data_IF_477300997738
#
_entry.id   IF_477300997738
#
_cell.length_a   1.000
_cell.length_b   1.000
_cell.length_c   1.000
_cell.angle_alpha   90.00
_cell.angle_beta   90.00
_cell.angle_gamma   90.00
#
_symmetry.space_group_name_H-M   'P 1'
#
loop_
_entity.id
_entity.type
_entity.pdbx_description
1 polymer ?
#
# COMPACT_ATOMS: atom_id res chain seq x y z
N UNK A 1 -62.67 -23.06 51.71
CA UNK A 1 -61.13 -23.51 51.35
C UNK A 1 -61.23 -23.41 49.88
N UNK A 2 -60.37 -22.57 49.42
CA UNK A 2 -60.27 -23.11 47.68
C UNK A 2 -58.45 -22.91 47.64
N UNK A 3 -57.93 -23.86 47.85
CA UNK A 3 -56.13 -24.47 47.26
C UNK A 3 -56.66 -23.88 45.91
N UNK A 4 -55.04 -23.34 45.64
CA UNK A 4 -54.41 -22.42 44.62
C UNK A 4 -53.39 -23.55 44.47
N UNK A 5 -53.43 -24.57 43.64
CA UNK A 5 -52.22 -25.14 42.98
C UNK A 5 -51.52 -24.35 41.55
N UNK A 6 -50.20 -23.90 41.99
CA UNK A 6 -49.72 -22.88 41.06
C UNK A 6 -48.96 -24.30 40.04
N UNK A 7 -48.92 -23.68 39.07
CA UNK A 7 -48.27 -24.41 37.88
C UNK A 7 -47.32 -23.97 37.20
N UNK A 8 -45.69 -24.39 37.82
CA UNK A 8 -44.55 -23.58 37.08
C UNK A 8 -44.11 -24.08 35.56
N UNK A 9 -44.64 -23.39 34.74
CA UNK A 9 -44.37 -23.62 33.31
C UNK A 9 -42.94 -23.60 33.06
N UNK A 10 -41.71 -24.97 33.09
CA UNK A 10 -40.42 -24.98 32.80
C UNK A 10 -40.50 -24.80 30.96
N UNK A 11 -40.01 -23.46 30.64
CA UNK A 11 -39.84 -23.76 28.89
C UNK A 11 -38.00 -24.16 29.09
N UNK A 12 -38.10 -24.96 28.71
CA UNK A 12 -36.47 -25.81 27.85
C UNK A 12 -36.48 -25.26 26.51
N UNK A 13 -35.75 -24.53 26.55
CA UNK A 13 -35.10 -23.93 25.28
C UNK A 13 -34.25 -24.71 24.35
N UNK A 14 -34.49 -25.60 23.51
CA UNK A 14 -33.11 -26.43 22.76
C UNK A 14 -33.00 -25.20 21.95
N UNK A 15 -31.80 -24.87 22.43
CA UNK A 15 -30.54 -24.14 21.34
C UNK A 15 -29.97 -25.46 20.15
N UNK A 16 -30.80 -25.32 19.05
CA UNK A 16 -30.39 -26.46 17.75
C UNK A 16 -29.12 -25.86 17.85
N UNK A 17 -27.85 -25.95 17.82
CA UNK A 17 -27.03 -25.59 17.10
C UNK A 17 -26.79 -25.86 15.79
N UNK A 18 -27.16 -25.43 15.06
CA UNK A 18 -26.68 -25.49 12.85
C UNK A 18 -25.56 -25.82 12.80
N UNK A 19 -24.58 -26.73 13.42
CA UNK A 19 -23.72 -26.94 13.10
C UNK A 19 -23.72 -27.10 11.65
N UNK A 20 -22.98 -26.14 10.94
CA UNK A 20 -23.03 -26.68 9.11
C UNK A 20 -21.70 -27.69 9.22
N UNK A 21 -21.83 -28.72 8.83
CA UNK A 21 -21.06 -29.49 8.48
C UNK A 21 -20.66 -29.50 7.26
N UNK A 22 -19.47 -29.07 6.22
CA UNK A 22 -19.43 -28.79 4.92
C UNK A 22 -18.94 -30.21 4.77
N UNK A 23 -19.68 -30.84 4.21
CA UNK A 23 -19.94 -32.32 2.84
C UNK A 23 -18.84 -31.76 2.19
N UNK A 24 -18.08 -32.41 2.38
CA UNK A 24 -16.90 -32.50 1.24
C UNK A 24 -17.82 -32.82 0.03
N UNK A 25 -17.39 -31.55 -1.12
CA UNK A 25 -17.83 -32.49 -2.67
C UNK A 25 -16.62 -33.53 -3.30
N UNK A 26 -17.43 -34.82 -3.22
CA UNK A 26 -17.08 -35.78 -3.86
C UNK A 26 -15.94 -35.66 -5.22
N UNK A 27 -14.62 -35.38 -5.20
CA UNK A 27 -13.99 -35.41 -6.24
C UNK A 27 -13.31 -33.54 -6.05
N UNK A 28 -13.56 -32.55 -5.08
CA UNK A 28 -13.25 -31.62 -5.10
C UNK A 28 -11.57 -31.37 -4.78
N UNK A 29 -10.72 -31.24 -4.96
CA UNK A 29 -9.13 -31.16 -5.04
C UNK A 29 -8.91 -29.88 -3.88
N UNK A 30 -8.47 -30.00 -2.71
CA UNK A 30 -7.75 -28.93 -1.98
C UNK A 30 -7.55 -27.80 -2.36
N UNK A 31 -8.12 -26.48 -2.11
CA UNK A 31 -7.25 -25.08 -2.80
C UNK A 31 -7.43 -25.06 -3.97
N UNK A 32 -8.18 -25.86 -4.87
CA UNK A 32 -8.72 -25.34 -6.25
C UNK A 32 -10.37 -24.78 -6.34
N UNK A 33 -10.73 -24.16 -7.12
CA UNK A 33 -12.00 -23.79 -7.50
C UNK A 33 -13.13 -24.84 -8.26
N UNK A 34 -13.64 -24.89 -7.47
CA UNK A 34 -14.90 -25.81 -7.67
C UNK A 34 -16.28 -24.86 -7.86
N UNK A 35 -16.90 -24.97 -8.92
CA UNK A 35 -18.04 -24.32 -8.94
C UNK A 35 -18.00 -22.74 -8.51
N UNK A 36 -16.83 -22.26 -8.88
CA UNK A 36 -16.66 -20.12 -8.64
C UNK A 36 -16.07 -20.46 -7.02
N UNK A 37 -15.87 -21.60 -6.29
CA UNK A 37 -15.86 -21.35 -4.45
C UNK A 37 -14.52 -22.20 -4.23
N UNK A 38 -13.59 -21.43 -4.06
CA UNK A 38 -12.14 -21.60 -3.51
C UNK A 38 -12.53 -22.88 -2.56
N UNK A 39 -11.82 -23.86 -2.72
CA UNK A 39 -12.34 -25.19 -1.52
C UNK A 39 -10.92 -24.72 -0.18
N UNK A 40 -11.44 -25.30 0.70
CA UNK A 40 -10.09 -25.48 1.90
C UNK A 40 -8.98 -26.22 1.58
N UNK A 41 -7.65 -26.30 2.33
CA UNK A 41 -7.08 -26.96 2.09
C UNK A 41 -7.40 -28.38 2.83
N UNK A 42 -6.40 -29.48 2.54
CA UNK A 42 -6.52 -30.69 3.30
C UNK A 42 -6.43 -30.52 4.79
N UNK A 43 -6.27 -29.94 5.79
CA UNK A 43 -5.80 -29.38 7.26
C UNK A 43 -6.92 -28.59 7.20
N UNK A 44 -8.21 -28.68 6.15
CA UNK A 44 -9.44 -27.62 6.43
C UNK A 44 -9.16 -25.95 6.57
N UNK A 45 -8.41 -25.49 6.15
CA UNK A 45 -8.23 -23.67 6.12
C UNK A 45 -8.77 -23.42 5.02
N UNK A 46 -9.57 -22.41 5.22
CA UNK A 46 -10.13 -21.32 6.65
C UNK A 46 -11.19 -22.85 6.55
N UNK A 47 -11.03 -22.55 8.52
CA UNK A 47 -11.99 -23.07 9.15
C UNK A 47 -13.51 -22.36 9.76
N UNK A 48 -12.87 -20.88 9.90
CA UNK A 48 -13.39 -19.60 10.04
C UNK A 48 -13.46 -18.41 9.24
N UNK A 49 -14.57 -17.56 9.74
CA UNK A 49 -13.81 -16.34 8.80
C UNK A 49 -12.82 -15.64 8.91
N UNK A 50 -12.52 -14.95 7.47
CA UNK A 50 -11.06 -14.48 7.69
C UNK A 50 -11.51 -12.79 7.87
N UNK A 51 -10.73 -11.62 8.74
CA UNK A 51 -10.76 -10.87 8.88
C UNK A 51 -9.65 -9.78 8.35
N UNK A 52 -9.63 -9.17 6.96
CA UNK A 52 -8.38 -8.51 6.68
C UNK A 52 -8.93 -6.97 7.60
N UNK A 53 -7.72 -6.67 8.01
CA UNK A 53 -7.34 -5.15 9.13
C UNK A 53 -6.45 -4.78 7.97
N UNK A 54 -7.34 -3.25 8.26
CA UNK A 54 -6.77 -1.92 7.79
C UNK A 54 -6.20 -1.07 8.96
N UNK A 55 -5.05 -0.76 8.80
CA UNK A 55 -4.00 0.16 9.62
C UNK A 55 -4.47 1.78 9.49
N UNK A 56 -5.57 1.99 9.44
CA UNK A 56 -6.28 3.44 8.60
C UNK A 56 -7.48 3.37 9.35
N UNK A 57 -7.84 4.38 9.43
CA UNK A 57 -9.55 5.19 9.64
C UNK A 57 -10.85 4.44 8.25
N UNK A 58 -11.85 4.75 8.72
CA UNK A 58 -12.82 4.19 8.22
C UNK A 58 -12.58 4.89 6.78
N UNK A 59 -13.01 4.61 6.06
CA UNK A 59 -13.42 5.35 4.95
C UNK A 59 -12.42 6.16 3.93
N UNK A 60 -10.76 5.50 4.58
CA UNK A 60 -9.35 5.78 4.05
C UNK A 60 -9.57 4.93 2.87
N UNK A 61 -8.16 5.26 2.06
CA UNK A 61 -8.06 4.70 0.65
C UNK A 61 -7.76 3.07 0.80
N UNK A 62 -7.52 2.56 2.39
CA UNK A 62 -7.10 1.42 2.39
C UNK A 62 -8.34 0.71 2.73
N UNK A 63 -9.24 1.22 3.49
CA UNK A 63 -10.24 0.66 4.06
C UNK A 63 -11.04 0.21 2.44
N UNK A 64 -11.38 1.46 1.79
CA UNK A 64 -11.74 1.43 0.66
C UNK A 64 -11.63 0.10 -0.11
N UNK A 65 -10.14 0.02 -0.81
CA UNK A 65 -9.26 -1.39 -0.96
C UNK A 65 -9.68 -2.87 -0.63
N UNK A 66 -10.06 -2.52 1.09
CA UNK A 66 -10.12 -3.63 1.60
C UNK A 66 -11.98 -4.59 1.39
N UNK A 67 -12.41 -3.32 1.18
CA UNK A 67 -13.55 -3.47 1.08
C UNK A 67 -14.39 -4.02 -0.28
N UNK A 68 -13.68 -3.27 -1.10
CA UNK A 68 -13.78 -3.12 -2.83
C UNK A 68 -13.40 -5.43 -2.82
N UNK A 69 -12.55 -5.81 -1.99
CA UNK A 69 -12.06 -7.31 -2.35
C UNK A 69 -12.95 -7.85 -1.44
N UNK A 70 -13.72 -7.66 -0.23
CA UNK A 70 -14.29 -8.39 0.34
C UNK A 70 -15.39 -8.56 -0.27
N UNK A 71 -16.07 -7.15 -0.77
CA UNK A 71 -17.24 -7.30 -1.81
C UNK A 71 -17.07 -8.47 -3.45
N UNK A 72 -15.63 -8.68 -3.61
CA UNK A 72 -15.46 -9.43 -4.52
C UNK A 72 -15.79 -11.01 -4.35
N UNK A 73 -15.35 -11.13 -2.72
CA UNK A 73 -14.92 -12.48 -2.57
C UNK A 73 -16.34 -12.99 -1.96
N UNK A 74 -17.67 -12.32 -2.50
CA UNK A 74 -18.82 -12.65 -1.68
C UNK A 74 -19.36 -14.01 -2.65
N UNK A 75 -19.44 -14.95 -2.00
CA UNK A 75 -20.00 -16.25 -2.90
C UNK A 75 -18.74 -16.96 -3.36
N UNK A 76 -17.29 -16.68 -3.45
CA UNK A 76 -16.05 -17.25 -3.96
C UNK A 76 -15.28 -18.02 -2.63
N UNK A 77 -15.69 -16.84 -1.44
CA UNK A 77 -14.97 -17.47 -0.43
C UNK A 77 -15.44 -18.47 0.26
N UNK A 78 -15.08 -19.70 1.37
CA UNK A 78 -15.84 -20.89 1.26
C UNK A 78 -16.22 -20.35 3.04
N UNK A 79 -16.09 -19.36 3.71
CA UNK A 79 -16.14 -18.81 4.91
C UNK A 79 -16.04 -17.15 4.73
N UNK A 80 -16.78 -16.62 5.30
CA UNK A 80 -17.34 -15.21 5.50
C UNK A 80 -15.84 -14.42 5.45
N UNK A 81 -16.02 -13.51 4.66
CA UNK A 81 -14.41 -12.29 5.00
C UNK A 81 -14.91 -11.26 5.37
N UNK A 82 -14.73 -10.54 6.33
CA UNK A 82 -14.70 -9.16 7.06
C UNK A 82 -13.52 -8.73 6.55
N UNK A 83 -13.74 -7.12 7.08
CA UNK A 83 -12.95 -6.06 7.09
C UNK A 83 -12.98 -5.31 8.58
N UNK A 84 -12.54 -4.79 9.26
CA UNK A 84 -12.12 -4.31 9.85
C UNK A 84 -10.97 -3.59 10.30
N UNK A 85 -11.46 -1.77 10.80
CA UNK A 85 -10.11 -0.80 10.59
C UNK A 85 -9.70 -0.55 12.03
N UNK A 86 -8.79 -0.73 12.42
CA UNK A 86 -7.84 -0.67 13.47
C UNK A 86 -7.02 0.52 13.30
N UNK A 87 -7.32 1.96 13.11
CA UNK A 87 -6.04 2.82 12.99
C UNK A 87 -5.31 2.64 13.94
N UNK A 88 -3.50 2.67 13.31
CA UNK A 88 -2.77 3.35 14.61
C UNK A 88 -1.93 4.08 13.88
N UNK A 89 -1.08 4.73 14.80
CA UNK A 89 0.24 5.99 14.57
C UNK A 89 1.07 5.21 13.43
N UNK A 90 2.00 6.23 13.29
CA UNK A 90 2.89 5.73 12.02
C UNK A 90 3.94 4.82 12.45
N UNK A 91 4.19 3.69 11.72
CA UNK A 91 4.82 2.52 11.87
C UNK A 91 3.41 1.82 12.64
N UNK A 92 2.85 2.08 12.38
CA UNK A 92 1.54 0.93 13.21
C UNK A 92 1.63 -0.11 12.04
N UNK A 93 1.10 -0.25 11.04
CA UNK A 93 1.40 -1.61 9.88
C UNK A 93 2.52 -2.87 11.03
N UNK A 94 3.84 -2.30 11.33
CA UNK A 94 4.73 -3.24 12.53
C UNK A 94 3.81 -3.72 13.21
N UNK A 95 3.62 -2.61 14.33
CA UNK A 95 2.58 -2.80 15.67
C UNK A 95 1.65 -3.76 15.55
N UNK A 96 1.11 -4.03 14.45
CA UNK A 96 -0.43 -4.29 14.02
C UNK A 96 0.23 -6.16 13.29
N UNK A 97 1.58 -6.03 12.70
CA UNK A 97 1.85 -7.71 12.37
C UNK A 97 1.95 -8.12 14.08
N UNK A 98 2.35 -7.56 14.75
CA UNK A 98 2.94 -8.26 15.88
C UNK A 98 2.25 -8.59 16.76
N UNK A 99 0.86 -7.43 16.85
CA UNK A 99 -0.40 -7.95 17.39
C UNK A 99 -0.91 -9.27 17.08
N UNK A 100 -0.88 -8.78 15.52
CA UNK A 100 -1.79 -9.96 14.74
C UNK A 100 -1.43 -11.15 15.19
N UNK A 101 0.09 -11.45 15.00
CA UNK A 101 0.84 -12.71 15.06
C UNK A 101 0.60 -13.60 16.30
N UNK A 102 0.09 -12.51 17.50
CA UNK A 102 -0.25 -13.36 19.01
C UNK A 102 -1.63 -12.98 19.33
N UNK A 103 -2.57 -13.37 17.99
CA UNK A 103 -3.99 -13.10 18.05
C UNK A 103 -4.11 -15.01 17.58
N UNK A 104 -5.25 -15.48 18.06
CA UNK A 104 -5.74 -16.81 17.91
C UNK A 104 -6.01 -16.82 16.59
N UNK A 105 -5.49 -17.72 15.72
CA UNK A 105 -5.75 -17.63 14.36
C UNK A 105 -4.57 -16.68 13.40
N UNK A 106 -3.69 -16.03 14.83
CA UNK A 106 -2.96 -14.86 13.70
C UNK A 106 -1.93 -15.80 12.84
N UNK A 107 -1.45 -16.73 13.30
CA UNK A 107 0.04 -17.32 12.66
C UNK A 107 -0.65 -18.64 11.95
N UNK A 108 -1.64 -18.72 11.66
CA UNK A 108 -2.78 -19.32 10.60
C UNK A 108 -3.29 -18.73 9.23
N UNK A 109 -3.25 -16.92 9.50
CA UNK A 109 -3.61 -16.66 8.11
C UNK A 109 -4.80 -15.63 7.87
N UNK A 110 -5.48 -16.02 9.62
CA UNK A 110 -7.00 -15.84 9.31
C UNK A 110 -6.82 -14.03 9.18
N UNK A 111 -5.60 -13.27 9.38
CA UNK A 111 -6.17 -11.62 9.56
C UNK A 111 -5.07 -11.10 8.73
N UNK A 112 -4.97 -10.91 7.45
CA UNK A 112 -4.50 -10.72 6.35
C UNK A 112 -4.84 -9.12 6.44
N UNK A 113 -3.69 -8.30 6.71
CA UNK A 113 -3.38 -6.81 6.87
C UNK A 113 -3.05 -6.51 5.64
N UNK A 114 -4.07 -4.88 5.64
CA UNK A 114 -3.89 -3.90 4.10
C UNK A 114 -2.59 -3.43 4.46
N UNK A 115 -1.10 -3.55 3.74
CA UNK A 115 0.20 -3.14 3.41
C UNK A 115 0.15 -1.86 2.50
N UNK A 116 0.88 -0.66 2.48
CA UNK A 116 1.61 -0.33 1.38
C UNK A 116 2.70 -0.28 1.46
N UNK A 117 3.36 -1.60 0.60
CA UNK A 117 4.46 -2.03 -0.27
C UNK A 117 5.70 -0.93 0.26
N UNK A 118 5.49 0.48 -0.23
CA UNK A 118 6.35 1.47 -0.20
C UNK A 118 6.81 2.02 1.25
N UNK A 119 5.80 2.33 1.83
CA UNK A 119 5.64 2.75 3.27
C UNK A 119 6.65 2.05 4.47
N UNK A 120 5.88 0.53 4.21
CA UNK A 120 6.29 -0.84 5.18
C UNK A 120 7.92 -0.82 5.45
N UNK A 121 8.87 -1.08 4.52
CA UNK A 121 10.05 -0.82 4.69
C UNK A 121 11.21 0.37 4.84
N UNK A 122 10.26 0.98 4.15
CA UNK A 122 10.83 2.70 4.30
C UNK A 122 10.74 2.95 5.91
N UNK A 123 9.69 2.46 6.82
CA UNK A 123 9.36 3.13 8.11
C UNK A 123 10.14 2.48 9.23
N UNK A 124 10.66 1.27 8.91
CA UNK A 124 11.88 0.30 9.34
C UNK A 124 13.20 1.21 9.21
N UNK A 125 13.43 2.51 8.43
CA UNK A 125 14.30 3.47 8.90
C UNK A 125 14.43 4.72 8.97
N UNK A 126 12.98 5.17 9.11
CA UNK A 126 12.82 6.59 9.76
C UNK A 126 11.74 6.43 10.90
N UNK A 127 11.50 5.45 11.55
CA UNK A 127 9.99 5.92 12.45
C UNK A 127 10.84 5.19 13.90
N UNK A 128 11.07 6.11 14.87
CA UNK A 128 11.75 5.42 15.73
C UNK A 128 10.97 3.79 16.34
N UNK A 129 9.37 4.74 16.21
CA UNK A 129 9.03 3.39 17.04
C UNK A 129 8.87 2.12 16.22
N UNK A 130 9.35 2.04 15.39
CA UNK A 130 9.52 0.44 14.83
C UNK A 130 10.75 -0.20 15.13
N UNK A 131 12.20 0.69 15.71
CA UNK A 131 13.01 0.56 15.78
C UNK A 131 12.53 0.09 17.84
N UNK A 132 11.92 0.42 18.26
CA UNK A 132 10.94 0.67 19.84
C UNK A 132 10.38 -0.87 20.00
N UNK A 133 10.14 -1.55 18.92
CA UNK A 133 9.06 -2.11 19.33
C UNK A 133 10.21 -3.46 18.79
N UNK A 134 11.76 -3.70 17.81
CA UNK A 134 12.23 -4.57 17.14
C UNK A 134 11.68 -4.85 16.02
N UNK A 135 10.44 -4.29 15.29
CA UNK A 135 10.36 -4.43 14.06
C UNK A 135 11.54 -4.94 13.13
N UNK A 136 11.06 -5.69 12.29
CA UNK A 136 12.29 -6.34 11.10
C UNK A 136 11.47 -6.82 9.46
N UNK A 137 11.72 -6.13 8.68
CA UNK A 137 11.22 -6.71 7.41
C UNK A 137 10.94 -8.19 7.00
N UNK A 138 11.53 -9.41 7.70
CA UNK A 138 11.06 -10.38 7.75
C UNK A 138 10.18 -10.93 8.76
N UNK A 139 9.37 -10.26 9.26
CA UNK A 139 7.99 -10.43 10.47
C UNK A 139 6.94 -10.46 9.63
N UNK A 140 7.02 -9.54 7.98
CA UNK A 140 5.67 -9.60 7.82
C UNK A 140 6.25 -10.60 6.38
N UNK A 141 5.16 -10.93 5.54
CA UNK A 141 5.37 -12.34 4.68
C UNK A 141 3.84 -11.52 3.28
N UNK A 142 4.40 -11.23 2.35
CA UNK A 142 3.26 -10.53 1.58
C UNK A 142 2.78 -11.58 1.18
N UNK A 143 1.05 -11.30 0.64
CA UNK A 143 0.17 -12.49 0.15
C UNK A 143 0.42 -12.22 -1.74
N UNK A 144 -0.06 -10.36 -1.41
CA UNK A 144 -0.12 -10.08 -2.77
C UNK A 144 0.06 -8.66 -2.81
N UNK A 145 0.79 -8.35 -3.84
CA UNK A 145 0.24 -6.50 -4.18
C UNK A 145 -0.22 -6.58 -5.34
N UNK A 146 -1.72 -5.46 -5.74
CA UNK A 146 -2.76 -5.23 -6.55
C UNK A 146 -2.30 -4.12 -7.23
N UNK A 147 -2.19 -3.23 -6.47
CA UNK A 147 -2.57 -1.44 -6.80
C UNK A 147 -1.34 -0.63 -6.92
N UNK A 148 -1.03 0.37 -7.93
CA UNK A 148 0.02 0.85 -7.73
C UNK A 148 -0.56 2.35 -7.77
N UNK A 149 0.03 3.73 -7.60
CA UNK A 149 -0.24 4.96 -7.64
C UNK A 149 0.64 5.52 -7.61
N UNK A 150 1.57 5.75 -8.50
CA UNK A 150 3.05 5.87 -9.11
C UNK A 150 3.24 7.38 -8.56
N UNK A 151 4.36 8.20 -7.74
CA UNK A 151 4.90 8.70 -7.46
C UNK A 151 5.32 9.46 -8.73
N UNK A 152 5.18 10.85 -9.57
CA UNK A 152 5.62 11.59 -10.00
C UNK A 152 6.47 12.92 -9.41
N UNK A 153 7.26 13.68 -10.41
CA UNK A 153 8.03 14.46 -10.56
C UNK A 153 7.43 15.54 -10.91
N UNK A 154 7.36 16.91 -10.62
CA UNK A 154 6.35 17.74 -11.57
C UNK A 154 6.95 19.17 -11.16
N UNK A 155 7.22 20.48 -12.12
CA UNK A 155 7.34 21.74 -11.65
C UNK A 155 7.16 22.40 -12.19
N UNK A 156 7.05 23.96 -11.72
CA UNK A 156 6.26 24.86 -12.05
C UNK A 156 6.28 25.02 -13.81
N UNK A 157 5.33 25.55 -14.44
CA UNK A 157 5.23 26.33 -15.83
C UNK A 157 6.14 27.20 -15.93
N UNK A 158 6.61 27.45 -17.38
CA UNK A 158 7.42 28.03 -17.75
C UNK A 158 8.58 28.48 -17.15
N UNK A 159 9.27 26.89 -16.43
CA UNK A 159 10.64 26.91 -15.89
C UNK A 159 11.74 27.58 -16.87
N UNK A 160 12.64 27.72 -16.57
CA UNK A 160 14.03 28.53 -17.29
C UNK A 160 14.60 27.37 -17.65
N UNK A 161 14.66 26.28 -17.48
CA UNK A 161 15.65 24.96 -18.03
C UNK A 161 14.33 24.21 -18.62
N UNK A 162 13.30 24.94 -18.96
CA UNK A 162 12.09 24.10 -19.23
C UNK A 162 11.46 22.68 -19.05
N UNK A 163 10.52 22.22 -20.15
CA UNK A 163 9.53 21.37 -19.30
C UNK A 163 10.38 20.02 -18.90
N UNK A 164 11.57 19.94 -19.18
CA UNK A 164 11.88 18.32 -18.89
C UNK A 164 12.60 17.90 -17.73
N UNK A 165 12.63 16.92 -17.78
CA UNK A 165 13.77 16.19 -16.48
C UNK A 165 15.11 16.23 -16.44
N UNK A 166 15.46 16.12 -17.43
CA UNK A 166 16.93 16.05 -17.99
C UNK A 166 16.83 17.69 -17.59
N UNK A 167 16.35 18.75 -18.74
CA UNK A 167 16.73 20.40 -18.35
C UNK A 167 16.83 20.62 -17.20
N UNK A 168 15.92 20.06 -16.06
CA UNK A 168 15.93 20.45 -14.59
C UNK A 168 17.13 20.12 -13.81
N UNK A 169 17.71 18.32 -14.07
CA UNK A 169 18.73 17.91 -13.83
C UNK A 169 20.10 18.78 -13.68
N UNK A 170 20.15 19.29 -15.20
CA UNK A 170 21.16 20.28 -15.68
C UNK A 170 21.58 21.40 -15.15
N UNK A 171 19.98 22.18 -15.27
CA UNK A 171 19.88 23.25 -14.67
C UNK A 171 20.64 23.05 -13.27
N UNK A 172 19.40 22.29 -12.43
CA UNK A 172 20.31 21.95 -10.43
C UNK A 172 21.96 21.90 -10.48
N UNK A 173 22.12 20.92 -11.47
CA UNK A 173 23.93 20.73 -11.58
C UNK A 173 24.67 22.11 -11.64
N UNK A 174 23.98 23.11 -12.56
CA UNK A 174 24.89 24.23 -12.88
C UNK A 174 24.35 25.45 -11.90
N UNK A 175 23.82 25.17 -10.79
CA UNK A 175 23.10 25.92 -10.34
C UNK A 175 22.55 25.43 -8.60
N UNK A 176 23.80 25.15 -7.69
CA UNK A 176 23.93 24.01 -6.37
C UNK A 176 22.77 25.01 -5.71
N UNK A 177 21.72 24.77 -4.88
CA UNK A 177 21.10 25.10 -4.03
C UNK A 177 20.66 26.64 -4.76
N UNK A 178 19.57 26.45 -6.01
CA UNK A 178 19.12 27.66 -6.04
C UNK A 178 17.58 27.16 -6.79
N UNK A 179 17.36 25.55 -6.72
CA UNK A 179 16.36 24.81 -7.42
C UNK A 179 15.63 24.83 -5.56
N UNK A 180 14.42 25.47 -5.90
CA UNK A 180 13.10 25.24 -4.65
C UNK A 180 12.56 23.63 -4.88
N UNK A 181 12.64 22.82 -4.10
CA UNK A 181 12.02 21.84 -4.13
C UNK A 181 11.10 21.88 -2.94
N UNK A 182 9.75 21.67 -3.08
CA UNK A 182 8.78 21.84 -2.08
C UNK A 182 8.69 20.24 -1.49
N UNK A 183 8.83 20.13 -0.61
CA UNK A 183 8.38 18.57 0.09
C UNK A 183 6.87 18.56 0.97
N UNK A 184 6.61 17.55 0.76
CA UNK A 184 6.06 17.74 1.93
C UNK A 184 6.11 17.20 3.48
N UNK A 185 5.46 16.62 4.06
CA UNK A 185 6.41 16.48 5.43
C UNK A 185 7.97 15.63 5.47
N UNK A 186 8.70 16.01 5.87
CA UNK A 186 10.24 15.53 6.06
C UNK A 186 10.30 14.00 6.35
N UNK A 187 11.00 13.14 5.43
CA UNK A 187 10.67 11.77 5.64
C UNK A 187 9.33 10.74 5.24
N UNK A 188 8.21 11.85 4.72
CA UNK A 188 7.68 11.11 4.20
C UNK A 188 7.92 10.57 2.68
N UNK A 189 6.76 9.36 2.26
CA UNK A 189 7.62 8.99 1.34
C UNK A 189 7.68 9.47 0.05
N UNK A 190 6.40 10.76 -0.50
CA UNK A 190 7.00 11.68 -1.18
C UNK A 190 7.91 12.00 -1.28
N UNK A 191 8.75 12.59 0.00
CA UNK A 191 9.91 13.24 0.52
C UNK A 191 11.06 12.46 0.23
N UNK A 192 11.43 11.09 0.66
CA UNK A 192 11.88 9.82 0.50
C UNK A 192 12.20 9.92 -0.72
N UNK A 193 11.06 9.49 -1.91
CA UNK A 193 10.87 9.28 -3.37
C UNK A 193 11.89 10.84 -4.04
N UNK A 194 12.02 11.62 -3.78
CA UNK A 194 12.52 13.20 -4.62
C UNK A 194 13.85 13.01 -3.77
N UNK A 195 13.80 12.58 -2.80
CA UNK A 195 15.37 12.51 -2.25
C UNK A 195 16.54 11.40 -3.31
N UNK A 196 15.44 10.42 -3.03
CA UNK A 196 15.97 8.99 -3.61
C UNK A 196 16.21 9.50 -5.71
N UNK A 197 15.95 10.01 -5.64
CA UNK A 197 15.97 10.97 -7.57
C UNK A 197 16.98 11.60 -7.40
N UNK A 198 16.99 12.38 -6.42
CA UNK A 198 18.39 13.61 -6.14
C UNK A 198 19.38 12.99 -6.21
N UNK A 199 19.16 11.82 -5.02
CA UNK A 199 20.69 10.88 -4.97
C UNK A 199 20.87 10.33 -6.37
N UNK A 200 20.04 9.48 -6.70
CA UNK A 200 20.79 9.01 -8.33
C UNK A 200 20.78 9.57 -9.29
N UNK A 201 20.69 10.42 -9.60
CA UNK A 201 21.16 11.44 -10.32
C UNK A 201 22.53 12.40 -10.12
N UNK A 202 22.71 11.58 -9.20
CA UNK A 202 24.38 12.11 -8.64
C UNK A 202 24.59 13.24 -8.08
N UNK A 203 23.11 13.65 -6.92
CA UNK A 203 23.27 14.26 -5.87
C UNK A 203 23.36 15.75 -6.22
N UNK A 204 21.63 16.25 -6.10
CA UNK A 204 21.71 17.44 -6.68
C UNK A 204 21.06 18.40 -5.32
N UNK A 205 21.62 19.33 -5.20
CA UNK A 205 21.91 20.83 -4.12
C UNK A 205 20.63 21.33 -4.21
N UNK A 206 19.64 20.98 -3.51
CA UNK A 206 18.33 22.24 -3.62
C UNK A 206 18.09 22.91 -2.11
N UNK A 207 17.37 24.19 -2.54
CA UNK A 207 16.79 24.45 -1.26
C UNK A 207 15.35 24.11 -0.99
N UNK A 208 15.44 23.03 0.15
CA UNK A 208 13.72 22.33 0.73
C UNK A 208 13.32 23.09 1.09
N UNK A 209 12.33 23.60 1.10
CA UNK A 209 10.92 24.06 1.66
C UNK A 209 9.67 23.05 2.26
N UNK A 210 9.52 22.92 3.03
CA UNK A 210 8.53 21.78 4.03
C UNK A 210 6.99 22.40 3.87
N UNK A 211 6.44 21.90 3.57
CA UNK A 211 4.84 22.17 3.10
C UNK A 211 3.85 20.74 3.96
N UNK A 212 2.62 21.11 4.89
CA UNK A 212 1.85 20.32 5.53
C UNK A 212 1.46 19.06 4.48
N UNK A 213 0.44 19.53 3.43
CA UNK A 213 -0.04 18.77 2.97
C UNK A 213 0.49 18.56 1.37
N UNK A 214 0.12 17.32 0.51
CA UNK A 214 0.47 17.04 -1.03
C UNK A 214 -0.50 18.02 -1.53
N UNK A 215 -1.60 18.46 -1.44
CA UNK A 215 -2.57 19.76 -1.91
C UNK A 215 -1.34 20.83 -1.94
N UNK A 216 -1.24 21.20 -0.64
CA UNK A 216 -0.61 22.36 -0.78
C UNK A 216 0.60 22.33 -1.42
N UNK A 217 1.62 21.39 -1.70
CA UNK A 217 3.03 21.19 -2.06
C UNK A 217 2.48 21.08 -3.69
N UNK A 218 1.33 20.79 -4.50
CA UNK A 218 0.97 20.98 -5.99
C UNK A 218 0.67 22.02 -6.19
N UNK A 219 -0.08 23.17 -5.11
CA UNK A 219 -0.87 24.35 -5.57
C UNK A 219 0.72 25.68 -5.16
N UNK A 220 1.00 24.91 -4.36
CA UNK A 220 2.74 25.97 -4.13
C UNK A 220 3.49 26.14 -5.44
N UNK A 221 3.88 24.74 -6.08
CA UNK A 221 4.79 24.52 -7.60
C UNK A 221 3.76 25.12 -8.05
N UNK A 222 2.49 25.08 -8.50
CA UNK A 222 1.44 25.65 -9.66
C UNK A 222 1.35 27.02 -9.63
N UNK A 223 1.28 27.97 -8.32
CA UNK A 223 1.80 29.19 -8.05
C UNK A 223 2.95 29.73 -8.17
N UNK A 224 4.23 28.84 -8.57
CA UNK A 224 5.48 29.58 -8.66
C UNK A 224 6.81 29.80 -7.37
N UNK A 225 6.22 29.59 -6.38
CA UNK A 225 6.39 29.55 -5.42
C UNK A 225 7.67 28.69 -5.28
N UNK A 226 7.49 27.35 -5.89
CA UNK A 226 8.81 26.65 -5.27
C UNK A 226 8.59 26.40 -7.27
N UNK A 227 9.47 25.60 -7.26
CA UNK A 227 10.52 24.95 -8.63
C UNK A 227 10.32 23.42 -8.71
N UNK A 228 9.74 22.75 -8.22
CA UNK A 228 9.69 21.48 -8.30
C UNK A 228 8.92 21.13 -7.13
N UNK A 229 8.27 19.66 -7.39
CA UNK A 229 8.11 18.62 -6.37
C UNK A 229 8.00 17.25 -6.72
N UNK A 230 7.34 16.07 -5.42
CA UNK A 230 6.93 14.71 -5.54
C UNK A 230 5.53 14.54 -5.16
N UNK A 231 4.52 14.38 -5.47
CA UNK A 231 3.27 14.07 -5.23
C UNK A 231 2.61 12.20 -5.77
N UNK A 232 1.45 11.78 -6.01
CA UNK A 232 1.17 11.27 -5.76
C UNK A 232 0.17 11.49 -7.65
N UNK A 233 0.37 11.04 -8.53
CA UNK A 233 -0.54 11.01 -9.46
C UNK A 233 -1.59 11.94 -9.33
N UNK A 234 -2.55 11.45 -8.58
CA UNK A 234 -3.64 11.87 -8.47
C UNK A 234 -3.37 13.06 -7.79
N UNK A 235 -2.42 13.91 -7.27
CA UNK A 235 -2.41 14.73 -6.51
C UNK A 235 -1.97 16.15 -7.85
N UNK A 236 -0.94 15.24 -8.35
CA UNK A 236 -0.45 16.44 -9.77
C UNK A 236 -1.50 16.54 -10.57
N UNK A 237 -2.58 15.62 -11.05
CA UNK A 237 -3.10 15.33 -12.19
C UNK A 237 -3.96 16.82 -12.20
N UNK A 238 -5.02 17.30 -11.08
CA UNK A 238 -5.85 18.49 -11.31
C UNK A 238 -5.15 19.69 -11.97
N UNK A 239 -3.54 20.19 -10.98
CA UNK A 239 -3.28 21.03 -11.48
C UNK A 239 -2.24 20.93 -13.28
N UNK A 240 -2.14 19.85 -13.42
CA UNK A 240 -1.81 19.78 -14.58
C UNK A 240 -2.54 19.73 -15.65
N UNK A 241 -3.91 19.21 -15.56
CA UNK A 241 -4.92 19.28 -16.12
C UNK A 241 -5.25 21.14 -16.30
N UNK A 242 -4.69 21.96 -15.31
CA UNK A 242 -5.36 23.32 -15.29
C UNK A 242 -3.71 24.30 -15.78
N UNK A 243 -3.15 23.36 -16.49
CA UNK A 243 -2.14 23.96 -17.14
C UNK A 243 -1.08 24.24 -16.30
N UNK A 244 -0.97 24.22 -14.56
CA UNK A 244 -0.21 25.39 -13.98
C UNK A 244 1.06 24.17 -13.66
N UNK A 245 1.12 23.13 -13.77
CA UNK A 245 2.77 22.34 -13.62
C UNK A 245 2.63 21.79 -14.87
N UNK A 246 4.16 21.44 -15.02
CA UNK A 246 4.42 20.26 -15.63
C UNK A 246 4.91 19.05 -15.13
N UNK A 247 4.40 18.27 -15.60
CA UNK A 247 4.87 16.70 -15.01
C UNK A 247 5.95 16.22 -16.04
N UNK A 248 7.01 15.80 -15.22
CA UNK A 248 8.78 15.59 -15.84
C UNK A 248 8.75 14.32 -16.35
N UNK A 249 8.48 13.50 -14.83
CA UNK A 249 8.52 12.22 -14.61
C UNK A 249 7.52 11.23 -13.54
N UNK A 250 7.55 10.47 -14.31
CA UNK A 250 6.57 9.52 -13.39
C UNK A 250 7.87 8.13 -12.72
N UNK A 251 7.52 7.95 -11.56
CA UNK A 251 8.73 6.91 -10.72
C UNK A 251 8.13 5.56 -10.74
N UNK A 252 8.05 5.28 -12.26
CA UNK A 252 7.37 3.65 -12.77
C UNK A 252 8.14 2.92 -14.04
N UNK A 253 8.44 1.89 -14.43
CA UNK A 253 8.52 1.42 -15.38
C UNK A 253 8.41 2.05 -17.03
N UNK A 254 7.06 2.16 -16.90
CA UNK A 254 6.18 3.19 -17.97
C UNK A 254 5.54 4.54 -17.83
N UNK A 255 5.16 4.84 -18.62
CA UNK A 255 4.65 6.31 -18.39
C UNK A 255 3.02 5.81 -18.81
N UNK A 256 2.36 6.52 -17.59
CA UNK A 256 1.28 6.46 -17.80
C UNK A 256 -0.18 6.65 -19.24
N UNK A 257 -0.64 6.20 -19.59
CA UNK A 257 -1.87 6.37 -21.04
C UNK A 257 -1.86 7.97 -21.07
N UNK A 258 -2.43 8.53 -20.13
CA UNK A 258 -2.31 9.64 -19.84
C UNK A 258 -1.81 10.70 -20.43
N UNK A 259 0.08 10.42 -20.28
CA UNK A 259 1.21 10.97 -20.74
C UNK A 259 1.83 10.63 -21.87
N UNK A 260 1.74 8.93 -22.18
CA UNK A 260 2.46 8.23 -23.30
C UNK A 260 2.64 9.33 -24.28
N UNK A 261 2.10 10.03 -25.05
CA UNK A 261 2.40 10.83 -26.03
C UNK A 261 2.99 12.10 -25.66
N UNK A 262 3.52 12.11 -24.57
CA UNK A 262 3.95 13.58 -24.13
C UNK A 262 5.67 13.77 -23.93
N UNK A 263 6.34 13.76 -25.01
CA UNK A 263 7.55 14.05 -25.14
C UNK A 263 8.22 14.60 -23.96
N UNK A 264 7.76 15.52 -23.05
CA UNK A 264 8.63 16.14 -21.95
C UNK A 264 8.34 14.91 -20.70
N UNK A 265 7.57 14.17 -20.46
CA UNK A 265 7.16 12.62 -19.45
C UNK A 265 7.98 11.78 -20.07
N UNK A 266 8.89 11.25 -18.87
CA UNK A 266 9.87 9.88 -18.96
C UNK A 266 8.96 9.50 -17.56
N UNK A 267 9.32 7.67 -17.81
CA UNK A 267 9.75 7.07 -16.83
C UNK A 267 10.97 7.25 -16.35
N UNK A 268 11.10 6.73 -14.66
CA UNK A 268 12.58 6.89 -14.10
C UNK A 268 13.25 6.23 -14.89
N UNK A 269 13.11 4.62 -15.20
CA UNK A 269 13.39 3.74 -16.04
C UNK A 269 13.65 4.46 -17.06
N UNK A 270 13.25 5.09 -18.26
CA UNK A 270 13.34 5.91 -19.29
C UNK A 270 14.20 7.05 -19.45
N UNK A 271 14.73 7.11 -17.67
CA UNK A 271 15.41 8.41 -17.37
C UNK A 271 17.17 7.75 -16.58
N UNK A 272 17.36 6.44 -17.22
CA UNK A 272 18.10 5.57 -16.45
C UNK A 272 18.34 5.27 -14.95
N UNK A 273 16.95 5.86 -14.16
CA UNK A 273 17.14 5.49 -12.74
C UNK A 273 16.21 4.27 -12.60
N UNK A 274 17.05 3.33 -11.61
CA UNK A 274 16.38 2.71 -10.75
C UNK A 274 15.08 3.10 -9.49
N UNK A 275 14.41 3.98 -9.90
CA UNK A 275 13.55 4.46 -8.71
C UNK A 275 12.17 4.24 -9.26
N UNK A 276 11.56 3.11 -8.77
CA UNK A 276 9.98 2.57 -8.53
C UNK A 276 9.19 3.10 -7.38
N UNK A 277 9.12 4.62 -7.12
CA UNK A 277 8.03 4.55 -5.98
C UNK A 277 6.69 5.22 -6.17
N UNK A 278 5.90 5.01 -5.02
CA UNK A 278 4.23 4.96 -5.03
C UNK A 278 3.43 4.61 -4.47
N UNK A 279 2.26 4.81 -3.88
CA UNK A 279 1.78 3.99 -2.56
C UNK A 279 1.31 2.38 -3.24
N UNK A 280 1.55 1.71 -2.30
CA UNK A 280 1.54 0.36 -3.77
C UNK A 280 0.34 -0.53 -2.45
N UNK A 281 -0.88 -0.69 -2.92
CA UNK A 281 -1.84 -1.28 -2.20
C UNK A 281 -1.61 -3.01 -1.90
N UNK A 282 -1.67 -3.79 -0.90
CA UNK A 282 -1.16 -5.00 -1.06
C UNK A 282 -2.00 -5.70 0.48
N UNK A 283 -2.25 -7.22 0.79
CA UNK A 283 -1.93 -7.67 1.77
C UNK A 283 -0.77 -8.55 2.41
N UNK A 284 -0.56 -8.37 3.30
CA UNK A 284 0.56 -9.61 4.35
C UNK A 284 -0.15 -10.27 5.39
N UNK A 285 0.83 -11.27 5.77
CA UNK A 285 0.58 -11.73 7.20
C UNK A 285 1.93 -12.23 8.25
N UNK A 286 1.44 -12.16 9.37
CA UNK A 286 2.79 -12.56 10.07
C UNK A 286 3.53 -13.96 9.21
N UNK A 287 4.92 -13.64 9.25
CA UNK A 287 5.94 -14.61 8.58
C UNK A 287 6.11 -16.05 9.29
N UNK A 288 5.02 -16.41 10.49
CA UNK A 288 4.50 -17.49 10.82
C UNK A 288 3.51 -18.19 10.01
N UNK A 289 3.23 -17.14 9.15
CA UNK A 289 1.72 -17.94 8.65
C UNK A 289 2.22 -18.97 7.65
N UNK A 290 1.95 -20.72 7.77
CA UNK A 290 2.19 -21.36 6.84
C UNK A 290 2.36 -20.83 4.95
N UNK A 291 2.81 -21.58 4.53
CA UNK A 291 3.38 -20.74 2.66
C UNK A 291 1.91 -21.88 2.48
N UNK A 292 1.24 -22.45 2.59
CA UNK A 292 0.28 -23.11 2.25
C UNK A 292 -1.09 -22.43 2.12
N UNK A 293 -1.31 -21.37 3.23
CA UNK A 293 -2.23 -20.61 3.99
C UNK A 293 -1.89 -20.00 3.03
N UNK A 294 -0.56 -19.03 2.90
CA UNK A 294 -0.59 -18.09 2.03
C UNK A 294 -0.94 -18.39 0.48
N UNK A 295 -0.32 -19.25 0.02
CA UNK A 295 -0.80 -19.62 -1.54
C UNK A 295 -2.11 -20.02 -1.68
N UNK A 296 -2.57 -20.43 -0.20
CA UNK A 296 -4.64 -20.57 -0.51
C UNK A 296 -4.77 -18.97 -0.57
N UNK A 297 -4.54 -18.03 0.19
CA UNK A 297 -5.05 -16.11 0.52
C UNK A 297 -4.46 -15.88 -1.18
N UNK A 298 -3.37 -15.96 -1.61
CA UNK A 298 -2.67 -15.63 -2.58
C UNK A 298 -4.39 -15.87 -3.91
N UNK A 299 -4.67 -17.06 -4.08
CA UNK A 299 -5.68 -17.36 -5.09
C UNK A 299 -6.85 -16.79 -4.80
N UNK A 300 -7.46 -16.53 -3.69
CA UNK A 300 -8.60 -16.22 -2.99
C UNK A 300 -8.22 -14.60 -3.37
N UNK A 301 -7.49 -13.52 -3.05
CA UNK A 301 -6.96 -12.54 -3.19
C UNK A 301 -7.23 -12.03 -4.53
N UNK A 302 -6.12 -12.86 -5.38
CA UNK A 302 -5.99 -13.21 -6.73
C UNK A 302 -7.38 -12.84 -7.86
N UNK A 303 -8.09 -13.65 -7.44
CA UNK A 303 -9.25 -13.68 -7.87
C UNK A 303 -10.13 -12.55 -7.66
N UNK A 304 -10.27 -12.12 -6.15
CA UNK A 304 -11.19 -10.41 -6.10
C UNK A 304 -10.07 -9.50 -6.75
N UNK A 305 -8.86 -9.02 -6.94
CA UNK A 305 -8.13 -8.28 -7.52
C UNK A 305 -8.32 -7.92 -9.38
N UNK A 306 -8.48 -9.09 -9.57
CA UNK A 306 -8.89 -8.97 -11.20
C UNK A 306 -10.32 -9.27 -11.32
N UNK A 307 -11.09 -9.50 -10.65
CA UNK A 307 -12.55 -9.13 -10.68
C UNK A 307 -13.42 -8.08 -11.38
N UNK A 308 -14.00 -7.64 -12.36
CA UNK A 308 -14.97 -5.98 -12.75
C UNK A 308 -14.92 -5.32 -11.56
N UNK A 309 -15.49 -5.52 -10.33
CA UNK A 309 -16.22 -4.95 -9.83
C UNK A 309 -14.66 -4.31 -8.98
N UNK A 310 -13.72 -5.06 -8.20
CA UNK A 310 -12.42 -4.78 -7.67
C UNK A 310 -11.92 -3.64 -9.18
N UNK A 311 -11.52 -3.76 -9.92
CA UNK A 311 -11.17 -3.82 -11.55
C UNK A 311 -11.73 -1.61 -11.66
N UNK A 312 -12.71 -2.14 -11.29
CA UNK A 312 -13.65 -0.57 -11.61
C UNK A 312 -13.50 0.28 -10.91
N UNK A 313 -12.85 0.52 -9.71
CA UNK A 313 -12.32 1.61 -8.87
C UNK A 313 -11.17 2.12 -9.85
N UNK A 314 -10.25 1.77 -10.64
CA UNK A 314 -9.49 2.47 -11.87
C UNK A 314 -10.28 3.67 -12.48
N UNK A 315 -11.33 3.40 -12.72
CA UNK A 315 -12.27 4.66 -13.15
C UNK A 315 -12.68 5.77 -12.25
N UNK A 316 -12.53 5.54 -10.83
CA UNK A 316 -13.18 6.55 -10.24
C UNK A 316 -11.83 6.90 -9.48
N UNK A 317 -10.62 6.48 -9.36
CA UNK A 317 -9.66 6.90 -8.76
C UNK A 317 -7.82 7.51 -9.98
N UNK A 318 -7.98 8.59 -10.42
CA UNK A 318 -7.11 9.06 -10.87
C UNK A 318 -6.07 8.50 -10.56
N UNK A 319 -4.96 7.67 -11.76
CA UNK A 319 -3.72 7.43 -11.87
C UNK A 319 -3.48 6.22 -11.43
N UNK A 320 -4.61 5.84 -10.45
CA UNK A 320 -4.58 4.25 -10.30
C UNK A 320 -4.38 3.26 -11.36
N UNK A 321 -3.13 2.13 -10.82
CA UNK A 321 -2.60 1.35 -11.95
C UNK A 321 -3.17 -0.18 -11.24
N UNK A 322 -3.40 -1.26 -11.88
CA UNK A 322 -3.70 -2.27 -11.31
C UNK A 322 -1.86 -3.10 -11.54
N UNK A 323 -1.28 -3.42 -10.84
CA UNK A 323 -0.10 -4.35 -11.11
C UNK A 323 -0.28 -5.61 -9.67
N UNK A 324 -0.59 -6.34 -10.55
CA UNK A 324 -0.87 -7.78 -9.38
C UNK A 324 0.03 -8.48 -9.91
N UNK A 325 1.07 -8.46 -8.40
CA UNK A 325 1.82 -9.83 -7.78
C UNK A 325 2.17 -10.64 -7.08
N UNK A 326 2.69 -11.12 -7.10
CA UNK A 326 2.44 -12.33 -5.82
C UNK A 326 2.86 -11.97 -4.76
N UNK A 327 3.14 -13.03 -3.68
CA UNK A 327 3.60 -12.40 -2.52
C UNK A 327 5.29 -12.84 -2.66
N UNK A 328 5.75 -13.52 -3.51
CA UNK A 328 7.32 -13.72 -3.12
C UNK A 328 7.89 -12.41 -4.21
N UNK A 329 7.15 -12.24 -5.32
CA UNK A 329 7.76 -11.22 -6.00
C UNK A 329 7.45 -9.39 -5.23
N UNK A 330 6.02 -9.36 -4.12
CA UNK A 330 6.24 -8.22 -3.75
C UNK A 330 6.99 -8.30 -2.73
N UNK A 331 7.52 -9.60 -1.95
CA UNK A 331 8.69 -9.65 -1.14
C UNK A 331 10.01 -8.80 -1.25
N UNK A 332 10.24 -9.81 -2.64
CA UNK A 332 12.11 -9.14 -3.20
C UNK A 332 11.95 -7.28 -3.46
N UNK A 333 10.53 -7.17 -3.95
CA UNK A 333 10.47 -5.51 -4.41
C UNK A 333 10.36 -4.95 -2.78
N UNK A 334 9.83 -5.43 -1.99
CA UNK A 334 9.79 -4.56 -0.44
C UNK A 334 11.59 -4.88 -0.02
N UNK A 335 12.32 -5.76 -0.34
CA UNK A 335 13.78 -6.12 -0.17
C UNK A 335 14.47 -5.12 -0.19
N UNK A 336 14.37 -4.87 -1.78
CA UNK A 336 15.04 -3.90 -2.58
C UNK A 336 14.72 -2.47 -2.12
N UNK A 337 13.21 -1.67 -1.81
CA UNK A 337 13.33 -0.78 -1.36
C UNK A 337 13.62 -0.88 -0.36
N UNK A 338 13.85 -1.59 1.07
CA UNK A 338 14.45 -1.51 2.05
C UNK A 338 16.36 -1.65 2.03
N UNK A 339 16.92 -1.97 0.75
CA UNK A 339 17.96 -1.79 0.59
C UNK A 339 18.71 -0.40 0.34
N UNK A 340 17.49 -0.25 -0.80
CA UNK A 340 17.89 0.80 -1.67
C UNK A 340 17.96 2.62 -1.10
N UNK A 341 16.67 2.26 -0.10
CA UNK A 341 16.19 3.69 0.60
C UNK A 341 17.38 3.88 1.60
N UNK A 342 17.75 2.82 2.39
CA UNK A 342 19.29 3.21 3.57
C UNK A 342 19.53 4.21 3.28
N UNK A 343 20.84 4.14 2.44
CA UNK A 343 21.89 5.04 1.97
C UNK A 343 21.26 5.92 1.98
N UNK A 344 19.77 6.97 0.88
CA UNK A 344 19.43 7.94 0.78
C UNK A 344 19.15 8.47 2.34
N UNK A 345 18.29 7.93 3.09
CA UNK A 345 17.67 7.82 4.48
C UNK A 345 18.86 8.51 5.48
N UNK A 346 19.88 7.49 5.61
CA UNK A 346 21.35 8.40 5.75
C UNK A 346 22.21 9.68 5.42
N UNK A 347 21.84 10.03 4.30
CA UNK A 347 22.94 10.86 3.47
C UNK A 347 21.52 12.35 4.39
N UNK A 348 20.44 12.07 4.55
CA UNK A 348 19.71 12.96 4.88
C UNK A 348 19.05 13.32 6.06
N UNK A 349 19.75 12.33 7.18
CA UNK A 349 19.90 12.40 8.36
C UNK A 349 18.62 11.84 9.33
N UNK A 350 17.82 11.32 8.81
CA UNK A 350 16.79 10.99 8.73
C UNK A 350 16.85 9.09 9.50
N UNK A 351 17.26 8.64 9.41
CA UNK A 351 17.82 7.30 9.94
C UNK A 351 17.70 7.09 11.35
N UNK A 352 16.49 6.04 11.66
CA UNK A 352 16.36 5.97 12.91
C UNK A 352 17.92 5.58 13.77
N UNK A 353 18.80 5.13 13.44
CA UNK A 353 20.09 5.10 14.29
C UNK A 353 20.80 6.43 14.64
N UNK A 354 20.25 7.05 13.60
CA UNK A 354 21.36 8.26 13.26
C UNK A 354 21.25 9.39 14.21
N UNK A 355 19.65 9.39 14.79
CA UNK A 355 18.54 10.09 15.67
C UNK A 355 19.66 10.15 17.12
N UNK A 356 20.19 11.05 17.45
CA UNK A 356 20.61 11.45 18.63
C UNK A 356 19.48 11.30 19.85
N UNK A 357 19.19 10.73 20.84
CA UNK A 357 17.99 10.35 21.78
C UNK A 357 18.40 11.58 22.45
#
# INVERSE_FOLDING_TARGET
>A
MRTRVSMKLVLLGLLVAFSFAMVPIAGAQPGEFVKGVLQPLADGFPKRAINIIVVDDPGSRDDLYAKSLQAALKGVSPVNVTVSDEPAAVGGTWYTVQEVAKREGGSEGYYPIVVDSFGVPTDLHVEPGTKTIGAKLDQLNMVISTEIFPFVMFQRKNAPWGPTFAGMVKYGKANPGKLRYISKEVGSGNDISAEWVMHAVGGLKVEKIPQGTAQEVASTVGGGEGDFAVASLGIALPNWQAGRIDVTMVMSDTVPDIWKNDPNVVSSKQAGLDVFTGVRSGLGVPSQVPQAHVDWLYKLFRFAATSDLHQSRAKTIPGMQFRIIDGAAANAENRKIYEDTEPVIRAIGLHVDDIKK
#
